data_IF_443226543102
#
_entry.id   IF_443226543102
#
_cell.length_a   1.000
_cell.length_b   1.000
_cell.length_c   1.000
_cell.angle_alpha   90.00
_cell.angle_beta   90.00
_cell.angle_gamma   90.00
#
_symmetry.space_group_name_H-M   'P 1'
#
loop_
_entity.id
_entity.type
_entity.pdbx_description
1 polymer ?
#
# COMPACT_ATOMS: atom_id res chain seq x y z
N UNK A 1 24.42 17.63 4.10
CA UNK A 1 25.09 16.17 4.75
C UNK A 1 24.00 15.21 4.87
N UNK A 2 23.53 15.25 5.83
CA UNK A 2 21.92 14.74 5.45
C UNK A 2 21.23 13.87 4.49
N UNK A 3 20.73 14.96 3.17
CA UNK A 3 20.17 14.62 2.24
C UNK A 3 21.36 13.88 1.85
N UNK A 4 22.95 13.77 1.64
CA UNK A 4 23.78 12.99 0.70
C UNK A 4 22.81 11.34 1.54
N UNK A 5 23.43 11.48 2.59
CA UNK A 5 23.53 10.06 3.81
C UNK A 5 21.96 9.43 3.77
N UNK A 6 20.93 10.29 3.34
CA UNK A 6 19.72 8.93 3.06
C UNK A 6 19.47 8.67 1.89
N UNK A 7 20.33 9.67 0.80
CA UNK A 7 20.43 9.06 -0.73
C UNK A 7 21.74 7.32 -1.03
N UNK A 8 22.66 8.34 0.13
CA UNK A 8 23.78 6.81 -0.01
C UNK A 8 23.21 5.87 0.68
N UNK A 9 22.00 5.51 1.63
CA UNK A 9 21.78 4.65 2.53
C UNK A 9 20.15 3.97 1.54
N UNK A 10 19.52 4.73 0.93
CA UNK A 10 18.83 4.32 -0.58
C UNK A 10 19.46 3.36 -1.20
N UNK A 11 19.96 4.02 -1.90
CA UNK A 11 20.89 3.26 -2.96
C UNK A 11 22.10 2.09 -2.39
N UNK A 12 22.43 2.04 -1.28
CA UNK A 12 23.19 0.95 -0.93
C UNK A 12 22.14 -0.25 -0.56
N UNK A 13 20.96 0.14 -0.02
CA UNK A 13 19.59 -0.64 0.47
C UNK A 13 19.49 -1.25 -1.16
N UNK A 14 18.74 -0.77 -2.37
CA UNK A 14 18.59 -1.41 -3.27
C UNK A 14 19.82 -2.20 -4.39
N UNK A 15 21.02 -1.28 -3.98
CA UNK A 15 22.58 -2.32 -4.64
C UNK A 15 22.30 -3.70 -3.82
N UNK A 16 22.14 -3.53 -2.81
CA UNK A 16 22.25 -5.03 -1.83
C UNK A 16 21.05 -5.98 -2.50
N UNK A 17 20.02 -5.47 -2.66
CA UNK A 17 18.63 -6.62 -2.71
C UNK A 17 19.28 -6.21 -4.67
N UNK A 18 19.83 -5.71 -5.14
CA UNK A 18 19.79 -6.41 -6.83
C UNK A 18 20.74 -7.86 -6.82
N UNK A 19 22.16 -6.95 -6.27
CA UNK A 19 23.18 -7.85 -6.22
C UNK A 19 22.57 -9.43 -5.50
N UNK A 20 21.96 -9.26 -4.46
CA UNK A 20 21.48 -10.46 -3.88
C UNK A 20 20.26 -11.36 -5.04
N UNK A 21 19.48 -10.73 -5.58
CA UNK A 21 18.46 -11.06 -6.56
C UNK A 21 19.58 -11.75 -7.63
N UNK A 22 20.21 -10.93 -8.24
CA UNK A 22 20.74 -11.81 -9.40
C UNK A 22 22.18 -12.64 -9.18
N UNK A 23 22.63 -12.57 -7.88
CA UNK A 23 23.36 -13.66 -7.30
C UNK A 23 22.20 -14.54 -7.36
N UNK A 24 21.20 -14.93 -6.69
CA UNK A 24 20.17 -16.31 -6.56
C UNK A 24 20.14 -16.61 -8.02
N UNK A 25 19.46 -15.47 -8.54
CA UNK A 25 19.37 -15.74 -10.59
C UNK A 25 20.24 -16.91 -11.14
N UNK A 26 21.52 -16.08 -10.61
CA UNK A 26 22.48 -16.79 -11.40
C UNK A 26 22.60 -17.99 -11.24
N UNK A 27 22.90 -18.31 -10.00
CA UNK A 27 22.87 -20.00 -9.22
C UNK A 27 21.71 -20.86 -9.93
N UNK A 28 20.45 -20.65 -9.83
CA UNK A 28 19.60 -20.69 -10.65
C UNK A 28 19.41 -21.39 -11.88
N UNK A 29 19.87 -21.02 -12.70
CA UNK A 29 20.26 -20.73 -13.92
C UNK A 29 20.88 -21.44 -14.53
N UNK A 30 22.11 -21.92 -13.72
CA UNK A 30 22.51 -23.40 -13.86
C UNK A 30 21.67 -24.92 -13.74
N UNK A 31 20.48 -24.86 -13.32
CA UNK A 31 19.92 -26.12 -13.63
C UNK A 31 18.61 -25.68 -15.04
N UNK A 32 19.10 -26.85 -15.46
CA UNK A 32 18.28 -27.10 -16.90
C UNK A 32 16.47 -26.14 -16.30
N UNK A 33 16.25 -25.57 -17.56
CA UNK A 33 14.66 -25.20 -17.59
C UNK A 33 13.68 -25.84 -17.29
N UNK A 34 12.82 -25.62 -15.99
CA UNK A 34 12.00 -26.56 -15.79
C UNK A 34 12.45 -27.39 -14.99
N UNK A 35 13.60 -27.93 -14.45
CA UNK A 35 14.06 -28.34 -13.63
C UNK A 35 13.44 -27.77 -12.13
N UNK A 36 13.39 -28.51 -11.13
CA UNK A 36 13.41 -28.20 -9.33
C UNK A 36 14.53 -29.21 -8.81
N UNK A 37 15.05 -27.87 -7.42
CA UNK A 37 15.61 -28.41 -6.55
C UNK A 37 15.43 -27.92 -5.33
N UNK A 38 15.83 -29.05 -4.48
CA UNK A 38 15.81 -28.75 -3.27
C UNK A 38 17.02 -29.45 -1.95
N UNK A 39 17.09 -29.03 -0.85
CA UNK A 39 18.28 -29.56 0.07
C UNK A 39 18.20 -30.78 -0.07
N UNK A 40 19.32 -31.57 0.31
CA UNK A 40 18.83 -33.31 0.15
C UNK A 40 18.14 -33.52 1.51
N UNK A 41 17.39 -34.28 2.05
CA UNK A 41 16.54 -34.57 3.14
C UNK A 41 15.37 -33.44 3.52
N UNK A 42 14.96 -32.82 2.16
CA UNK A 42 13.92 -32.03 2.23
C UNK A 42 13.41 -32.41 1.28
N UNK A 43 12.97 -33.42 0.42
CA UNK A 43 11.76 -34.17 -0.44
C UNK A 43 10.50 -34.09 -0.22
N UNK A 44 10.49 -33.83 1.35
CA UNK A 44 8.95 -33.64 1.78
C UNK A 44 8.28 -32.32 1.73
N UNK A 45 9.37 -31.38 0.98
CA UNK A 45 8.54 -29.75 0.85
C UNK A 45 8.18 -29.91 -0.23
N UNK A 46 8.62 -30.85 -1.11
CA UNK A 46 8.34 -30.73 -2.73
C UNK A 46 6.96 -30.06 -3.19
N UNK A 47 5.87 -30.61 -2.39
CA UNK A 47 4.71 -30.41 -2.73
C UNK A 47 4.24 -28.95 -1.99
N UNK A 48 5.10 -28.01 -1.25
CA UNK A 48 4.47 -26.92 -0.81
C UNK A 48 5.79 -25.92 -1.10
N UNK A 49 6.93 -26.12 -1.43
CA UNK A 49 7.52 -25.21 -1.43
C UNK A 49 9.38 -26.28 -2.02
N UNK A 50 9.58 -25.58 -3.63
CA UNK A 50 10.99 -25.64 -4.33
C UNK A 50 11.75 -24.48 -4.86
N UNK A 51 12.67 -24.97 -4.82
CA UNK A 51 13.37 -23.83 -6.03
C UNK A 51 13.35 -24.54 -7.55
N UNK A 52 12.75 -23.63 -8.49
CA UNK A 52 12.34 -24.19 -9.95
C UNK A 52 13.34 -23.17 -11.15
N UNK A 53 13.66 -23.16 -11.91
CA UNK A 53 14.14 -22.50 -13.06
C UNK A 53 13.22 -21.93 -14.25
N UNK A 54 12.22 -21.00 -14.25
CA UNK A 54 11.16 -20.58 -14.82
C UNK A 54 11.33 -19.34 -15.47
N UNK A 55 11.22 -18.91 -16.91
CA UNK A 55 11.28 -17.55 -17.21
C UNK A 55 10.18 -17.12 -17.44
N UNK A 56 9.63 -15.81 -16.78
CA UNK A 56 8.70 -15.35 -16.71
C UNK A 56 8.42 -14.41 -18.27
N UNK A 57 7.89 -14.18 -18.93
CA UNK A 57 7.91 -13.44 -19.72
C UNK A 57 6.93 -11.86 -20.08
N UNK A 58 5.87 -11.85 -18.74
CA UNK A 58 5.39 -11.02 -18.68
C UNK A 58 4.75 -10.83 -16.71
N UNK A 59 3.49 -10.77 -16.43
CA UNK A 59 3.46 -10.86 -15.09
C UNK A 59 2.95 -11.95 -14.31
N UNK A 60 2.63 -12.04 -13.51
CA UNK A 60 2.25 -12.95 -12.48
C UNK A 60 1.56 -13.99 -13.25
N UNK A 61 1.33 -15.54 -13.28
CA UNK A 61 0.64 -16.18 -13.75
C UNK A 61 0.97 -16.38 -15.59
N UNK A 62 1.79 -15.96 -16.19
CA UNK A 62 1.84 -15.63 -17.42
C UNK A 62 0.87 -14.90 -18.14
N UNK A 63 0.13 -13.59 -17.46
CA UNK A 63 -0.81 -12.84 -17.72
C UNK A 63 0.44 -11.68 -18.56
N UNK A 64 -0.26 -11.25 -19.93
CA UNK A 64 0.78 -10.23 -20.73
C UNK A 64 2.27 -10.63 -21.18
N UNK A 65 2.06 -11.79 -21.77
CA UNK A 65 3.19 -13.17 -22.20
C UNK A 65 3.71 -11.91 -23.18
N UNK A 66 5.04 -11.46 -23.76
CA UNK A 66 5.66 -11.18 -24.55
C UNK A 66 5.37 -9.19 -24.52
N UNK A 67 4.61 -8.90 -22.94
CA UNK A 67 4.78 -6.98 -23.07
C UNK A 67 5.73 -6.98 -21.97
N UNK A 68 7.02 -7.17 -21.91
CA UNK A 68 7.92 -7.34 -20.92
C UNK A 68 7.93 -5.65 -20.69
N UNK A 69 8.54 -5.33 -21.93
CA UNK A 69 8.74 -3.82 -21.96
C UNK A 69 8.12 -3.04 -21.78
N UNK A 70 7.12 -3.16 -21.21
CA UNK A 70 5.78 -2.24 -20.61
C UNK A 70 5.97 -1.97 -18.89
N UNK A 71 6.92 -3.51 -19.09
CA UNK A 71 7.28 -3.46 -16.97
C UNK A 71 8.66 -2.72 -16.72
N UNK A 72 9.04 -3.17 -18.01
CA UNK A 72 10.57 -2.46 -18.09
C UNK A 72 10.02 -1.00 -18.00
N UNK A 73 9.34 -0.18 -19.07
CA UNK A 73 9.17 1.21 -18.72
C UNK A 73 8.46 1.61 -17.03
N UNK A 74 7.62 0.67 -16.74
CA UNK A 74 6.77 0.97 -15.51
C UNK A 74 7.83 0.79 -14.42
N UNK A 75 8.98 0.11 -14.50
CA UNK A 75 9.94 -0.01 -13.35
C UNK A 75 10.51 1.39 -13.57
N UNK A 76 10.82 1.70 -14.36
CA UNK A 76 11.75 3.10 -14.69
C UNK A 76 11.30 4.16 -14.10
N UNK A 77 9.60 4.51 -14.09
CA UNK A 77 8.74 5.48 -14.07
C UNK A 77 8.61 5.44 -12.65
N UNK A 78 8.68 4.27 -11.56
CA UNK A 78 8.77 3.69 -10.38
C UNK A 78 9.94 4.44 -9.61
N UNK A 79 11.32 3.95 -9.99
CA UNK A 79 12.15 4.45 -10.01
C UNK A 79 12.38 5.90 -9.83
N UNK A 80 12.14 6.75 -10.84
CA UNK A 80 11.97 8.07 -11.23
C UNK A 80 11.03 8.89 -10.16
N UNK A 81 9.84 8.35 -9.50
CA UNK A 81 9.16 8.43 -8.82
C UNK A 81 9.13 8.30 -7.13
N UNK A 82 10.58 7.17 -6.92
CA UNK A 82 10.93 6.99 -5.46
C UNK A 82 12.51 8.51 -5.87
N UNK A 83 13.05 8.32 -6.59
CA UNK A 83 13.89 9.58 -6.27
C UNK A 83 13.59 10.50 -6.39
N UNK A 84 12.32 11.05 -7.32
CA UNK A 84 11.53 12.55 -6.55
C UNK A 84 11.22 12.83 -5.69
N UNK A 85 10.27 11.80 -4.88
CA UNK A 85 9.68 12.17 -3.61
C UNK A 85 10.18 11.47 -2.57
N UNK A 86 11.55 10.68 -2.66
CA UNK A 86 12.70 10.43 -1.58
C UNK A 86 13.39 11.88 -0.67
N UNK A 87 13.90 12.49 -1.20
CA UNK A 87 13.73 13.79 -0.58
C UNK A 87 12.65 14.52 -0.07
N UNK A 88 11.17 14.15 -0.17
CA UNK A 88 10.09 15.04 0.79
C UNK A 88 9.92 14.03 1.84
N UNK A 89 10.80 12.75 2.08
CA UNK A 89 9.97 12.05 3.27
C UNK A 89 10.78 12.37 4.43
N UNK A 90 10.38 12.38 5.66
CA UNK A 90 10.80 12.98 6.60
C UNK A 90 11.82 12.16 7.41
N UNK A 91 12.59 12.30 8.14
CA UNK A 91 13.64 11.45 8.48
C UNK A 91 13.15 10.77 9.83
N UNK A 92 11.99 11.17 10.57
CA UNK A 92 11.17 10.19 11.31
C UNK A 92 10.10 8.86 10.27
N UNK A 93 10.15 9.32 9.22
CA UNK A 93 9.51 7.90 8.42
C UNK A 93 10.56 6.93 7.72
N UNK A 94 11.29 6.58 8.72
CA UNK A 94 12.65 5.91 7.93
C UNK A 94 12.10 4.14 7.55
N UNK A 95 10.68 4.00 7.90
CA UNK A 95 10.19 2.87 7.62
C UNK A 95 9.81 2.92 5.82
N UNK A 96 9.38 4.32 5.63
CA UNK A 96 8.99 4.64 3.98
C UNK A 96 10.44 4.49 3.37
N UNK A 97 11.82 4.80 4.17
CA UNK A 97 12.93 5.32 3.07
C UNK A 97 13.37 3.71 2.98
N UNK A 98 13.15 2.76 3.72
CA UNK A 98 13.69 1.30 3.46
C UNK A 98 12.30 1.03 2.57
N UNK A 99 11.02 0.68 2.86
CA UNK A 99 10.29 0.14 1.70
C UNK A 99 10.51 0.85 0.52
N UNK A 100 10.81 2.40 0.21
CA UNK A 100 11.43 2.93 -1.23
C UNK A 100 12.66 2.22 -1.89
N UNK A 101 13.11 2.04 -0.82
CA UNK A 101 14.85 1.39 -1.07
C UNK A 101 14.76 -0.09 -1.60
N UNK A 102 13.53 -1.03 -0.96
CA UNK A 102 13.35 -2.40 -1.28
C UNK A 102 12.45 -2.09 -2.69
N UNK A 103 11.49 -1.09 -2.85
CA UNK A 103 10.64 -1.03 -4.09
C UNK A 103 11.68 -0.96 -5.42
N UNK A 104 12.97 0.09 -4.82
CA UNK A 104 13.94 0.34 -6.25
C UNK A 104 14.30 -0.28 -6.18
N UNK A 105 14.98 -1.76 -5.43
CA UNK A 105 15.90 -2.72 -5.93
C UNK A 105 15.18 -3.92 -6.64
N UNK A 106 14.10 -3.97 -5.77
CA UNK A 106 12.93 -5.35 -6.88
C UNK A 106 13.15 -4.81 -8.17
N UNK A 107 12.56 -3.73 -8.05
CA UNK A 107 12.05 -3.12 -9.79
C UNK A 107 13.17 -2.80 -10.90
N UNK A 108 14.55 -2.54 -10.28
CA UNK A 108 15.81 -2.92 -10.89
C UNK A 108 16.46 -3.91 -11.44
N UNK A 109 16.10 -5.33 -9.67
CA UNK A 109 16.53 -6.28 -10.57
C UNK A 109 15.97 -6.80 -11.64
N UNK A 110 14.34 -6.79 -11.00
CA UNK A 110 14.10 -7.35 -12.56
C UNK A 110 13.99 -6.77 -13.61
N UNK A 111 14.93 -5.22 -13.99
CA UNK A 111 14.74 -4.64 -15.21
C UNK A 111 16.31 -4.92 -15.42
N UNK A 112 16.98 -5.57 -14.45
CA UNK A 112 18.44 -6.25 -15.33
C UNK A 112 18.12 -7.42 -15.61
N UNK A 113 17.65 -8.48 -15.83
CA UNK A 113 16.97 -9.58 -15.87
C UNK A 113 16.28 -9.27 -17.54
N UNK A 114 15.30 -8.61 -17.49
CA UNK A 114 14.81 -7.82 -19.06
C UNK A 114 16.00 -7.45 -19.58
N UNK A 115 16.89 -6.80 -19.81
CA UNK A 115 17.73 -5.57 -20.45
C UNK A 115 18.69 -6.99 -20.62
N UNK A 116 18.81 -8.16 -20.05
CA UNK A 116 19.69 -8.65 -20.36
C UNK A 116 19.22 -10.67 -21.39
N UNK A 117 18.07 -10.66 -20.83
CA UNK A 117 17.51 -12.04 -21.24
C UNK A 117 16.11 -11.57 -21.98
N UNK A 118 16.50 -11.16 -23.07
CA UNK A 118 15.65 -10.94 -24.31
C UNK A 118 13.96 -10.23 -23.97
N UNK A 119 14.07 -9.61 -22.19
CA UNK A 119 12.88 -9.50 -22.10
C UNK A 119 12.03 -10.49 -20.89
N UNK A 120 12.85 -11.26 -20.80
CA UNK A 120 12.15 -12.48 -19.80
C UNK A 120 13.41 -12.00 -18.26
N UNK A 121 12.37 -12.52 -17.47
CA UNK A 121 12.76 -12.74 -16.05
C UNK A 121 13.04 -13.94 -15.56
N UNK A 122 14.11 -14.12 -14.08
CA UNK A 122 13.91 -15.77 -14.13
C UNK A 122 13.49 -16.13 -12.59
N UNK A 123 12.44 -16.48 -12.86
CA UNK A 123 11.89 -16.59 -11.90
C UNK A 123 11.77 -18.18 -10.51
N UNK A 124 11.99 -18.69 -9.47
CA UNK A 124 12.68 -19.64 -9.06
C UNK A 124 12.36 -20.16 -7.52
N UNK A 125 11.02 -18.73 -6.88
CA UNK A 125 10.38 -19.48 -5.89
C UNK A 125 9.11 -19.79 -6.24
N UNK A 126 9.13 -21.50 -5.75
CA UNK A 126 7.38 -22.08 -5.93
C UNK A 126 6.95 -21.89 -4.95
N UNK A 127 5.73 -21.42 -4.39
CA UNK A 127 5.51 -22.07 -3.14
C UNK A 127 3.71 -22.51 -3.27
N UNK A 128 3.41 -23.51 -3.11
CA UNK A 128 2.10 -24.45 -3.34
C UNK A 128 1.40 -24.12 -5.02
N UNK A 129 0.53 -23.46 -4.97
CA UNK A 129 -0.33 -22.69 -6.08
C UNK A 129 -0.16 -21.58 -6.50
N UNK A 130 1.33 -20.98 -5.72
CA UNK A 130 1.21 -19.48 -6.58
C UNK A 130 2.13 -19.14 -7.06
N UNK A 131 2.20 -18.24 -7.96
CA UNK A 131 2.87 -17.93 -8.96
C UNK A 131 4.25 -18.04 -8.78
N UNK A 132 5.25 -18.30 -9.45
CA UNK A 132 6.73 -18.80 -9.23
C UNK A 132 7.28 -17.14 -9.45
N UNK A 133 8.27 -17.06 -8.83
CA UNK A 133 8.40 -15.10 -8.06
C UNK A 133 10.44 -15.55 -8.08
N UNK A 134 10.41 -14.25 -7.55
CA UNK A 134 12.17 -13.83 -7.37
C UNK A 134 12.07 -13.22 -5.81
N UNK A 135 13.59 -12.91 -5.45
CA UNK A 135 13.89 -11.85 -4.50
C UNK A 135 13.36 -10.51 -4.80
N UNK A 136 13.42 -10.10 -6.52
CA UNK A 136 13.03 -8.33 -6.48
C UNK A 136 11.72 -8.55 -6.07
N UNK A 137 10.75 -9.78 -6.71
CA UNK A 137 9.33 -9.29 -6.68
C UNK A 137 8.77 -9.72 -4.95
N UNK A 138 9.81 -10.14 -3.83
CA UNK A 138 9.55 -10.67 -2.92
C UNK A 138 10.32 -9.01 -2.06
N UNK A 139 10.89 -8.51 -2.61
CA UNK A 139 11.27 -7.12 -2.04
C UNK A 139 10.39 -6.27 -2.09
N UNK A 140 9.79 -6.03 -3.92
CA UNK A 140 8.58 -5.35 -3.63
C UNK A 140 7.60 -5.51 -2.96
N UNK A 141 6.96 -6.61 -2.77
CA UNK A 141 5.87 -7.17 -2.31
C UNK A 141 6.15 -6.40 -0.56
N UNK A 142 7.17 -7.00 -0.02
CA UNK A 142 7.40 -6.66 1.46
C UNK A 142 7.43 -5.01 1.70
N UNK A 143 8.47 -4.42 0.49
CA UNK A 143 8.16 -3.24 0.43
C UNK A 143 7.13 -2.00 0.24
N UNK A 144 5.89 -3.18 -0.23
CA UNK A 144 4.39 -2.21 -0.16
C UNK A 144 3.74 -2.47 0.89
N UNK A 145 3.93 -3.92 1.92
CA UNK A 145 3.50 -4.41 3.17
C UNK A 145 4.38 -2.85 4.49
N UNK A 146 5.45 -2.62 4.14
CA UNK A 146 6.13 -2.09 4.86
C UNK A 146 4.97 -0.41 5.15
N UNK A 147 4.75 -0.03 3.65
CA UNK A 147 4.06 1.39 3.23
C UNK A 147 3.18 1.29 4.05
N UNK A 148 2.42 0.04 3.28
CA UNK A 148 0.80 -0.13 3.82
C UNK A 148 0.81 0.28 5.33
N UNK A 149 1.37 -0.73 6.10
CA UNK A 149 1.44 -0.50 7.77
C UNK A 149 1.83 0.62 8.31
N UNK A 150 2.96 1.19 7.53
CA UNK A 150 3.36 2.60 8.46
C UNK A 150 2.47 3.88 8.05
N UNK A 151 2.32 3.78 7.05
CA UNK A 151 0.89 5.01 6.53
C UNK A 151 -0.34 4.54 7.72
N UNK A 152 -0.58 3.67 7.92
CA UNK A 152 -2.07 3.31 9.01
C UNK A 152 -1.90 3.33 10.11
N UNK A 153 -0.32 3.01 10.72
CA UNK A 153 0.22 3.50 11.87
C UNK A 153 0.24 5.16 12.31
N UNK A 154 0.83 5.52 11.09
CA UNK A 154 1.01 6.66 10.94
C UNK A 154 -0.23 7.79 11.22
N UNK A 155 -1.90 7.52 10.66
CA UNK A 155 -2.78 7.61 10.36
C UNK A 155 -3.41 7.39 11.95
N UNK A 156 -3.42 6.50 12.31
CA UNK A 156 -3.49 6.19 13.79
C UNK A 156 -2.88 7.15 15.18
N UNK A 157 -1.93 7.27 14.77
CA UNK A 157 -1.04 8.22 16.06
C UNK A 157 -1.79 10.01 15.87
N UNK A 158 -2.06 10.14 14.63
CA UNK A 158 -2.58 11.49 14.11
C UNK A 158 -4.02 11.38 14.28
N UNK A 159 -4.96 10.83 14.26
CA UNK A 159 -6.30 10.93 14.66
C UNK A 159 -6.16 10.59 16.11
N UNK A 160 -5.27 10.28 17.17
CA UNK A 160 -5.33 9.95 18.27
C UNK A 160 -4.66 11.59 19.09
N UNK A 161 -3.94 11.66 18.04
CA UNK A 161 -3.33 13.34 18.52
C UNK A 161 -4.69 14.46 18.97
N UNK A 162 -5.24 14.42 17.35
CA UNK A 162 -6.44 15.44 17.27
C UNK A 162 -7.51 14.97 18.45
N UNK A 163 -7.58 13.76 18.57
CA UNK A 163 -8.75 13.83 19.65
C UNK A 163 -8.06 13.90 21.10
N UNK A 164 -6.97 13.88 21.13
CA UNK A 164 -6.58 14.41 23.00
C UNK A 164 -6.80 16.17 22.52
N UNK A 165 -6.50 16.70 21.54
CA UNK A 165 -6.32 18.31 21.52
C UNK A 165 -7.51 19.02 21.15
N UNK A 166 -8.35 17.81 20.99
CA UNK A 166 -10.11 18.79 21.15
C UNK A 166 -10.41 18.59 22.35
N UNK A 167 -10.85 19.80 23.61
CA UNK A 167 -11.28 20.16 24.20
C UNK A 167 -12.33 19.51 24.43
N UNK A 168 -13.03 19.17 25.27
CA UNK A 168 -14.40 18.67 25.87
C UNK A 168 -15.14 19.88 25.93
N UNK A 169 -14.79 20.98 24.77
CA UNK A 169 -15.96 22.01 24.19
C UNK A 169 -16.86 21.64 23.87
N UNK A 170 -18.22 21.66 24.51
CA UNK A 170 -19.74 21.59 24.62
C UNK A 170 -19.85 20.82 25.76
N UNK A 171 -19.96 21.21 26.88
CA UNK A 171 -20.89 20.89 27.79
C UNK A 171 -22.01 21.83 27.35
N UNK A 172 -23.71 21.43 27.08
CA UNK A 172 -24.71 21.65 26.64
C UNK A 172 -24.80 22.85 27.76
N UNK A 173 -25.14 23.89 27.73
CA UNK A 173 -24.78 25.24 29.07
C UNK A 173 -26.51 25.00 29.35
N UNK A 174 -26.76 24.45 30.75
CA UNK A 174 -27.20 23.95 31.35
C UNK A 174 -27.91 25.36 31.92
N UNK A 175 -27.81 26.85 31.74
CA UNK A 175 -28.54 27.72 31.85
C UNK A 175 -29.53 28.82 30.95
N UNK A 176 -30.36 27.89 30.61
CA UNK A 176 -31.74 28.63 30.20
C UNK A 176 -32.66 27.64 31.02
N UNK A 177 -33.61 27.93 32.19
CA UNK A 177 -34.86 28.33 32.41
C UNK A 177 -35.03 27.89 33.90
N UNK A 178 -35.17 28.74 34.65
CA UNK A 178 -36.21 28.61 35.80
C UNK A 178 -36.59 29.82 35.40
N UNK A 179 -37.67 29.21 34.75
CA UNK A 179 -39.22 30.30 34.75
C UNK A 179 -40.06 30.27 35.86
N UNK A 180 -40.22 31.05 36.80
CA UNK A 180 -40.71 31.70 37.85
C UNK A 180 -42.39 31.45 37.91
N UNK A 181 -43.21 30.93 38.44
CA UNK A 181 -44.67 30.93 38.38
C UNK A 181 -45.34 31.88 38.21
N UNK A 182 -46.14 32.20 36.89
CA UNK A 182 -47.07 33.29 36.80
C UNK A 182 -48.47 32.19 37.21
N UNK A 183 -49.10 33.02 38.50
CA UNK A 183 -50.30 32.68 38.81
C UNK A 183 -51.08 32.89 38.02
N UNK A 184 -52.78 32.42 38.27
CA UNK A 184 -53.64 32.15 37.08
C UNK A 184 -54.58 33.66 38.33
N UNK A 185 -55.51 34.01 36.93
CA UNK A 185 -56.33 34.86 37.14
C UNK A 185 -57.16 34.88 35.87
N UNK A 186 -58.69 35.21 35.14
CA UNK A 186 -59.76 35.55 35.20
C UNK A 186 -59.91 35.98 34.22
N UNK A 187 -60.95 34.99 33.70
CA UNK A 187 -61.97 35.65 32.96
C UNK A 187 -62.34 35.33 31.16
N UNK A 188 -63.26 34.95 30.55
CA UNK A 188 -64.09 34.71 29.67
C UNK A 188 -64.72 36.43 29.65
N UNK A 189 -65.67 36.45 28.14
CA UNK A 189 -66.20 36.02 27.59
C UNK A 189 -66.15 35.91 25.79
N UNK A 190 -66.98 35.32 25.17
CA UNK A 190 -67.83 35.50 24.03
C UNK A 190 -68.02 35.96 23.18
N UNK A 191 -67.88 36.26 21.67
CA UNK A 191 -68.45 35.98 20.95
C UNK A 191 -68.11 35.73 19.34
N UNK A 192 -69.03 34.19 18.93
CA UNK A 192 -70.33 34.32 17.79
C UNK A 192 -70.11 34.83 16.66
N UNK A 193 -69.61 34.19 15.75
CA UNK A 193 -70.59 34.11 14.23
C UNK A 193 -70.12 34.36 13.29
N UNK A 194 -70.22 33.00 12.11
CA UNK A 194 -70.51 32.82 11.29
C UNK A 194 -69.51 32.71 10.08
N UNK A 195 -69.31 32.09 8.92
CA UNK A 195 -69.99 31.84 7.57
C UNK A 195 -68.79 31.77 7.04
N UNK A 196 -68.30 30.95 6.34
CA UNK A 196 -69.17 30.22 4.74
C UNK A 196 -68.66 29.37 3.45
N UNK A 197 -69.16 28.55 3.21
CA UNK A 197 -68.25 27.68 2.56
C UNK A 197 -67.52 27.87 1.50
N UNK A 198 -66.63 27.32 0.51
CA UNK A 198 -66.47 27.30 -0.77
C UNK A 198 -65.38 26.27 -0.92
N UNK A 199 -65.75 24.78 -1.48
CA UNK A 199 -65.10 23.72 -2.19
C UNK A 199 -65.91 24.55 -3.80
N UNK A 200 -64.84 23.56 -4.95
CA UNK A 200 -63.94 23.04 -5.28
C UNK A 200 -63.52 23.13 -6.19
N UNK A 201 -62.74 22.04 -6.96
CA UNK A 201 -62.42 21.74 -8.12
C UNK A 201 -61.28 22.39 -9.38
N UNK A 202 -60.05 21.40 -9.11
CA UNK A 202 -59.94 20.74 -10.85
C UNK A 202 -58.91 21.59 -11.72
N UNK A 203 -57.82 20.65 -11.88
CA UNK A 203 -57.55 19.70 -12.92
C UNK A 203 -56.04 19.70 -12.72
#
# INVERSE_FOLDING_TARGET
LKKIINFAGLFTLAGLIIALDQWAKMLVRTLPLGDTWLPAGMEWLMPYARIIHWYNTGAAFGSFAGYGWIFTILAFVVVGLIIYYFPQVDDSDWWLKVAMGMQMGGALGNVVDRLTNHGQVTDFISVGNFAVFNVADASISTGVVILLIGVWIKELKERKQVAAETPAAMEPDQTLGEASPVSPAAKEPDTEVDGDAGEPSGE
#
